data_IF_446204105521
#
_entry.id   IF_446204105521
#
_cell.length_a   1.000
_cell.length_b   1.000
_cell.length_c   1.000
_cell.angle_alpha   90.00
_cell.angle_beta   90.00
_cell.angle_gamma   90.00
#
_symmetry.space_group_name_H-M   'P 1'
#
loop_
_entity.id
_entity.type
_entity.pdbx_description
1 polymer ?
#
# COMPACT_ATOMS: atom_id res chain seq x y z
N UNK A 1 15.50 2.19 9.78
CA UNK A 1 14.85 3.29 8.95
C UNK A 1 14.93 2.47 7.47
N UNK A 2 14.04 2.25 6.91
CA UNK A 2 13.69 0.97 5.70
C UNK A 2 14.36 2.23 4.73
N UNK A 3 14.97 2.67 3.72
CA UNK A 3 15.17 3.55 2.61
C UNK A 3 14.57 2.99 1.44
N UNK A 4 13.60 2.33 1.34
CA UNK A 4 12.84 1.61 0.22
C UNK A 4 11.78 2.83 -0.52
N UNK A 5 12.77 3.11 -1.20
CA UNK A 5 11.02 3.86 -2.16
C UNK A 5 10.76 3.61 -3.42
N UNK A 6 10.56 2.02 -3.33
CA UNK A 6 9.50 1.25 -4.47
C UNK A 6 9.53 0.31 -3.85
N UNK A 7 7.98 -0.75 -4.21
CA UNK A 7 7.57 -1.33 -3.81
C UNK A 7 6.35 -1.88 -4.74
N UNK A 8 6.74 -3.05 -4.73
CA UNK A 8 5.69 -3.92 -6.17
C UNK A 8 5.45 -5.03 -5.60
N UNK A 9 3.99 -5.52 -5.60
CA UNK A 9 3.28 -6.28 -4.35
C UNK A 9 1.69 -6.83 -5.76
N UNK A 10 1.91 -6.38 -7.26
CA UNK A 10 1.25 -6.38 -7.52
C UNK A 10 0.84 -7.88 -8.04
N UNK A 11 -0.22 -8.65 -7.99
CA UNK A 11 -1.20 -9.59 -8.18
C UNK A 11 -0.50 -10.49 -7.42
N UNK A 12 -0.98 -10.73 -6.08
CA UNK A 12 -0.13 -11.45 -5.19
C UNK A 12 -1.61 -11.97 -4.66
N UNK A 13 -1.77 -12.65 -3.36
CA UNK A 13 -2.80 -12.95 -2.27
C UNK A 13 -3.50 -11.95 -1.07
N UNK A 14 -2.26 -11.01 -1.04
CA UNK A 14 -2.64 -10.15 0.18
C UNK A 14 -4.23 -9.81 0.55
N UNK A 15 -4.69 -9.77 1.74
CA UNK A 15 -5.75 -9.71 2.06
C UNK A 15 -5.68 -8.43 3.43
N UNK A 16 -4.58 -8.28 3.83
CA UNK A 16 -5.03 -7.02 4.88
C UNK A 16 -3.26 -6.74 4.61
N UNK A 17 -3.29 -5.54 4.37
CA UNK A 17 -1.93 -4.39 4.14
C UNK A 17 -1.70 -3.98 5.87
N UNK A 18 -0.99 -5.21 5.99
CA UNK A 18 0.38 -5.24 7.21
C UNK A 18 1.95 -4.88 6.76
N UNK A 19 2.70 -4.55 7.42
CA UNK A 19 4.27 -5.16 7.37
C UNK A 19 5.00 -4.20 6.23
N UNK A 20 4.29 -2.59 6.05
CA UNK A 20 4.69 -1.63 5.62
C UNK A 20 5.19 -0.63 6.15
N UNK A 21 5.03 -0.31 7.92
CA UNK A 21 5.55 0.08 8.84
C UNK A 21 6.76 0.74 8.98
N UNK A 22 7.02 1.86 9.02
CA UNK A 22 8.27 2.54 9.15
C UNK A 22 8.96 2.41 7.35
N UNK A 23 8.18 2.12 6.34
CA UNK A 23 8.62 2.60 4.77
C UNK A 23 8.25 4.10 4.72
N UNK A 24 9.06 4.88 5.42
CA UNK A 24 8.52 6.05 5.42
C UNK A 24 9.24 7.03 4.29
N UNK A 25 9.96 6.62 3.17
CA UNK A 25 10.49 6.87 2.16
C UNK A 25 9.72 6.69 0.85
N UNK A 26 8.58 5.50 1.51
CA UNK A 26 7.85 4.69 0.41
C UNK A 26 7.39 5.85 -0.70
N UNK A 27 7.81 5.95 -2.16
CA UNK A 27 7.30 7.04 -3.09
C UNK A 27 6.38 5.98 -3.82
N UNK A 28 6.79 4.63 -4.33
CA UNK A 28 6.10 3.68 -5.22
C UNK A 28 5.64 2.69 -4.55
N UNK A 29 4.45 2.57 -4.78
CA UNK A 29 3.16 0.84 -4.02
C UNK A 29 2.81 0.81 -5.14
N UNK A 30 3.06 -0.58 -5.44
CA UNK A 30 2.32 -1.57 -6.59
C UNK A 30 1.71 -2.60 -6.33
N UNK A 31 0.11 -2.67 -5.67
CA UNK A 31 -0.50 -3.21 -4.90
C UNK A 31 -1.99 -3.72 -5.73
N UNK A 32 -1.95 -3.27 -6.82
CA UNK A 32 -3.11 -3.90 -7.41
C UNK A 32 -3.32 -5.29 -7.43
N UNK A 33 -4.67 -5.74 -8.02
CA UNK A 33 -4.40 -7.42 -8.15
C UNK A 33 -4.63 -8.41 -6.75
N UNK A 34 -4.53 -7.94 -5.61
CA UNK A 34 -4.72 -8.40 -4.20
C UNK A 34 -6.42 -8.04 -4.26
N UNK A 35 -5.92 -8.93 -2.83
CA UNK A 35 -7.35 -9.72 -1.84
C UNK A 35 -7.90 -8.18 -1.03
N UNK A 36 -7.61 -7.46 -1.20
CA UNK A 36 -7.77 -6.08 -0.35
C UNK A 36 -8.96 -5.72 -0.37
N UNK A 37 -9.46 -5.39 0.75
CA UNK A 37 -10.95 -5.21 0.62
C UNK A 37 -11.14 -3.46 0.21
N UNK A 38 -11.99 -3.36 -1.43
CA UNK A 38 -11.97 -2.16 -2.06
C UNK A 38 -12.78 -0.95 -1.44
N UNK A 39 -13.07 -1.06 -0.18
CA UNK A 39 -12.98 -0.06 0.79
C UNK A 39 -12.08 0.72 1.44
N UNK A 40 -11.14 0.01 1.96
CA UNK A 40 -9.63 0.30 2.33
C UNK A 40 -8.99 0.93 1.47
N UNK A 41 -8.61 0.72 -0.23
CA UNK A 41 -8.13 1.36 -1.07
C UNK A 41 -8.42 2.61 -1.12
N UNK A 42 -10.29 2.51 -1.41
CA UNK A 42 -10.78 4.07 -1.59
C UNK A 42 -10.30 4.76 -0.58
N UNK A 43 -10.43 4.17 0.68
CA UNK A 43 -10.47 5.34 1.86
C UNK A 43 -8.45 5.64 2.26
N UNK A 44 -7.99 4.95 1.10
CA UNK A 44 -6.36 4.99 1.27
C UNK A 44 -5.99 5.83 0.03
N UNK A 45 -6.96 6.27 -0.72
CA UNK A 45 -6.92 7.31 -1.94
C UNK A 45 -6.68 6.81 -3.25
N UNK A 46 -7.42 5.27 -3.17
CA UNK A 46 -7.71 4.28 -4.72
C UNK A 46 -6.58 3.88 -5.15
N UNK A 47 -6.32 3.16 -6.54
CA UNK A 47 -5.20 3.26 -6.86
C UNK A 47 -5.51 3.36 -8.76
N UNK A 48 -4.32 3.58 -9.13
CA UNK A 48 -4.42 3.93 -10.67
C UNK A 48 -5.07 2.76 -11.45
N UNK A 49 -5.30 2.55 -12.56
CA UNK A 49 -5.85 1.35 -13.95
C UNK A 49 -4.25 0.20 -13.55
N UNK A 50 -3.23 0.44 -13.61
CA UNK A 50 -2.60 0.17 -13.41
C UNK A 50 -2.14 -0.17 -12.31
N UNK A 51 -2.71 -0.22 -10.94
CA UNK A 51 -2.72 -1.06 -9.77
C UNK A 51 -1.35 -0.20 -8.52
N UNK A 52 -0.94 1.38 -9.05
CA UNK A 52 -0.73 2.17 -8.36
C UNK A 52 -0.82 2.71 -7.30
N UNK A 53 -0.96 2.68 -6.19
CA UNK A 53 -1.67 3.23 -5.27
C UNK A 53 -1.13 5.09 -4.97
N UNK A 54 -1.91 5.58 -5.27
CA UNK A 54 -1.78 7.22 -5.87
C UNK A 54 -1.43 8.09 -4.54
N UNK A 55 -1.38 7.45 -3.34
CA UNK A 55 -0.52 8.17 -2.20
C UNK A 55 -0.17 7.26 -1.43
N UNK A 56 1.09 6.35 -1.64
CA UNK A 56 1.61 5.09 -1.21
C UNK A 56 2.12 5.37 0.67
N UNK A 57 1.95 6.45 0.87
CA UNK A 57 2.32 6.73 2.49
C UNK A 57 0.65 7.05 3.51
N UNK A 58 -0.19 7.18 2.53
CA UNK A 58 -1.72 6.59 3.12
C UNK A 58 -1.92 5.15 4.07
N UNK A 59 -0.81 4.10 2.73
CA UNK A 59 -0.98 2.85 3.44
C UNK A 59 0.26 2.49 3.98
N UNK A 60 0.67 3.56 4.11
CA UNK A 60 2.30 3.23 5.41
C UNK A 60 1.78 3.51 6.76
N UNK A 61 0.65 5.13 6.46
CA UNK A 61 0.47 5.29 7.76
C UNK A 61 -0.91 4.43 8.35
N UNK A 62 -1.80 3.64 7.64
CA UNK A 62 -2.34 2.53 7.82
C UNK A 62 -2.39 1.90 8.49
N UNK A 63 -1.16 0.95 7.91
CA UNK A 63 -0.32 -0.06 8.93
C UNK A 63 0.60 0.52 10.01
N UNK A 64 0.83 2.12 9.94
CA UNK A 64 1.27 2.17 11.51
C UNK A 64 0.50 2.91 12.63
N UNK A 65 -0.78 3.15 11.91
CA UNK A 65 -1.88 3.07 12.73
C UNK A 65 -2.79 2.01 13.56
N UNK A 66 -2.19 0.87 12.88
CA UNK A 66 -2.68 -0.48 13.26
C UNK A 66 -2.22 -1.09 14.24
N UNK A 67 -1.31 -0.67 15.15
CA UNK A 67 -0.33 -1.32 16.07
C UNK A 67 -1.29 -1.17 17.26
#
# INVERSE_FOLDING_TARGET
MKKLKKLTLNNNSIEELKGLEGLRELEVLSIGMNQIENYILERLGGLSRKGFAFKPQEFVKYCENKK
#
